data_IF_663728502399
#
_entry.id   IF_663728502399
#
_cell.length_a   1.000
_cell.length_b   1.000
_cell.length_c   1.000
_cell.angle_alpha   90.00
_cell.angle_beta   90.00
_cell.angle_gamma   90.00
#
_symmetry.space_group_name_H-M   'P 1'
#
loop_
_entity.id
_entity.type
_entity.pdbx_description
1 polymer ?
#
# COMPACT_ATOMS: atom_id res chain seq x y z
N UNK A 1 13.67 24.32 20.69
CA UNK A 1 14.53 23.88 19.93
C UNK A 1 15.83 23.55 20.57
N UNK A 2 16.50 22.15 20.08
CA UNK A 2 17.72 22.08 20.68
C UNK A 2 19.09 22.52 20.35
N UNK A 3 19.86 23.02 21.13
CA UNK A 3 20.96 24.02 20.69
C UNK A 3 21.90 22.77 20.19
N UNK A 4 22.44 23.65 19.05
CA UNK A 4 23.80 22.91 18.46
C UNK A 4 24.59 23.24 19.13
N UNK A 5 25.16 21.87 19.40
CA UNK A 5 26.60 21.66 20.05
C UNK A 5 27.80 21.53 19.24
N UNK A 6 28.62 22.01 18.89
CA UNK A 6 29.91 21.44 18.32
C UNK A 6 30.72 20.64 18.78
N UNK A 7 31.07 19.36 18.54
CA UNK A 7 31.86 18.26 19.65
C UNK A 7 32.18 17.53 18.50
N UNK A 8 33.80 18.27 19.06
CA UNK A 8 35.34 17.49 18.26
C UNK A 8 35.42 15.82 18.78
N UNK A 9 35.51 14.92 17.80
CA UNK A 9 35.55 12.98 18.05
C UNK A 9 37.30 13.23 18.25
N UNK A 10 37.88 13.44 19.27
CA UNK A 10 39.61 12.57 19.22
C UNK A 10 39.79 11.24 19.69
N UNK A 11 38.46 10.24 20.07
CA UNK A 11 38.63 8.57 19.81
C UNK A 11 37.20 8.39 20.32
N UNK A 12 37.18 7.21 20.11
CA UNK A 12 35.70 6.12 20.63
C UNK A 12 35.08 6.36 21.79
N UNK A 13 36.21 6.72 22.82
CA UNK A 13 35.64 7.25 23.84
C UNK A 13 34.57 7.99 23.79
N UNK A 14 34.77 9.24 23.09
CA UNK A 14 33.86 9.90 22.81
C UNK A 14 33.05 10.33 22.29
N UNK A 15 32.62 9.17 21.33
CA UNK A 15 31.32 9.00 20.82
C UNK A 15 30.83 8.01 21.46
N UNK A 16 30.86 7.42 22.91
CA UNK A 16 29.96 6.81 23.57
C UNK A 16 28.80 7.29 24.36
N UNK A 17 29.27 8.85 24.51
CA UNK A 17 27.92 9.40 25.12
C UNK A 17 27.49 10.06 23.93
N UNK A 18 27.68 9.81 22.45
CA UNK A 18 26.59 10.45 21.99
C UNK A 18 25.62 9.65 21.39
N UNK A 19 26.11 8.09 21.23
CA UNK A 19 25.14 6.83 20.92
C UNK A 19 24.20 6.58 21.67
N UNK A 20 24.51 7.24 23.12
CA UNK A 20 23.18 7.41 24.23
C UNK A 20 22.06 8.18 23.83
N UNK A 21 21.30 7.31 23.17
CA UNK A 21 19.94 7.94 23.12
C UNK A 21 19.03 8.37 24.08
N UNK A 22 18.75 9.61 23.94
CA UNK A 22 18.16 10.32 24.98
C UNK A 22 17.01 9.77 25.15
N UNK A 23 17.16 8.43 25.71
CA UNK A 23 15.67 7.21 26.02
C UNK A 23 14.55 7.92 26.86
N UNK A 24 13.59 8.60 26.07
CA UNK A 24 12.79 8.90 26.89
C UNK A 24 12.50 8.08 28.06
N UNK A 25 11.79 8.46 29.17
CA UNK A 25 11.76 7.90 30.40
C UNK A 25 10.28 6.53 29.68
N UNK A 26 10.67 5.63 30.02
CA UNK A 26 9.64 4.44 29.33
C UNK A 26 8.57 4.94 30.55
N UNK A 27 7.10 5.00 30.71
CA UNK A 27 6.63 4.74 29.41
C UNK A 27 6.49 6.24 28.17
N UNK A 28 7.06 6.81 27.55
CA UNK A 28 6.58 8.09 26.75
C UNK A 28 5.35 8.78 26.79
N UNK A 29 4.57 7.74 27.26
CA UNK A 29 3.13 8.21 27.31
C UNK A 29 2.68 7.27 28.52
N UNK A 30 2.16 7.55 29.75
CA UNK A 30 2.21 6.51 30.71
C UNK A 30 0.28 6.17 29.97
N UNK A 31 0.59 4.97 30.38
CA UNK A 31 -0.59 4.11 29.77
C UNK A 31 -1.68 4.98 30.79
N UNK A 32 -2.84 5.28 30.38
CA UNK A 32 -3.99 5.99 30.82
C UNK A 32 -4.04 5.12 32.00
N UNK A 33 -4.11 5.72 33.37
CA UNK A 33 -4.64 5.06 34.46
C UNK A 33 -5.71 4.29 34.10
N UNK A 34 -6.26 3.23 35.27
CA UNK A 34 -7.29 2.24 35.24
C UNK A 34 -8.61 2.84 35.51
N UNK A 35 -8.45 4.72 36.08
CA UNK A 35 -9.57 5.09 35.87
C UNK A 35 -10.01 5.54 35.00
N UNK A 36 -8.94 5.77 33.86
CA UNK A 36 -9.39 6.71 32.61
C UNK A 36 -9.77 5.49 31.82
N UNK A 37 -9.33 4.81 31.72
CA UNK A 37 -9.89 3.70 30.29
C UNK A 37 -11.13 2.66 31.07
N UNK A 38 -11.48 2.50 32.59
CA UNK A 38 -12.67 2.23 32.97
C UNK A 38 -13.63 2.69 32.55
N UNK A 39 -14.18 4.08 31.97
CA UNK A 39 -14.77 4.32 31.45
C UNK A 39 -15.43 4.37 30.10
N UNK A 40 -14.36 3.55 29.40
CA UNK A 40 -14.30 3.45 27.82
C UNK A 40 -14.66 1.34 27.77
N UNK A 41 -14.26 1.17 28.79
CA UNK A 41 -14.14 -0.78 28.96
C UNK A 41 -16.06 -0.65 29.38
N UNK A 42 -16.41 0.00 30.64
CA UNK A 42 -17.36 0.31 30.78
C UNK A 42 -18.85 0.56 29.60
N UNK A 43 -18.44 1.39 28.98
CA UNK A 43 -19.39 1.31 27.65
C UNK A 43 -19.05 -0.16 27.11
N UNK A 44 -18.45 -0.80 26.97
CA UNK A 44 -18.49 -2.20 26.47
C UNK A 44 -18.33 -3.08 27.70
N UNK A 45 -19.52 -3.98 27.82
CA UNK A 45 -19.71 -4.85 28.94
C UNK A 45 -18.99 -5.95 28.64
N UNK A 46 -18.33 -6.02 29.01
CA UNK A 46 -17.69 -7.82 29.12
C UNK A 46 -16.65 -7.70 30.28
N UNK A 47 -17.18 -8.14 30.92
CA UNK A 47 -16.03 -7.80 32.65
C UNK A 47 -15.51 -9.12 32.94
N UNK A 48 -15.59 -9.89 31.85
CA UNK A 48 -14.79 -11.30 31.69
C UNK A 48 -13.71 -11.06 30.24
N UNK A 49 -12.48 -11.64 30.10
CA UNK A 49 -11.89 -11.40 29.06
C UNK A 49 -12.45 -12.55 28.05
N UNK A 50 -13.23 -13.68 28.24
CA UNK A 50 -13.53 -14.53 27.13
C UNK A 50 -14.69 -14.00 26.84
N UNK A 51 -15.80 -13.40 27.43
CA UNK A 51 -16.82 -12.37 27.11
C UNK A 51 -16.29 -11.37 25.89
N UNK A 52 -15.43 -11.07 25.87
CA UNK A 52 -15.10 -9.92 25.60
C UNK A 52 -14.17 -10.31 24.33
N UNK A 53 -13.64 -11.44 24.55
CA UNK A 53 -12.93 -12.05 23.82
C UNK A 53 -14.31 -12.83 22.02
N UNK A 54 -15.46 -13.43 22.85
CA UNK A 54 -16.12 -14.05 22.05
C UNK A 54 -16.86 -12.74 20.85
N UNK A 55 -16.85 -11.22 22.10
CA UNK A 55 -17.76 -10.44 21.43
C UNK A 55 -16.83 -9.93 20.21
N UNK A 56 -15.84 -9.99 20.63
CA UNK A 56 -14.36 -9.34 19.43
C UNK A 56 -14.68 -10.13 18.53
N UNK A 57 -14.58 -11.62 18.36
CA UNK A 57 -14.03 -12.44 17.56
C UNK A 57 -15.02 -12.78 16.96
N UNK A 58 -16.38 -12.27 17.18
CA UNK A 58 -17.72 -13.13 16.17
C UNK A 58 -18.17 -12.59 15.12
N UNK A 59 -18.27 -13.19 13.88
CA UNK A 59 -17.85 -12.79 12.77
C UNK A 59 -19.63 -12.16 12.84
N UNK A 60 -20.36 -12.32 13.40
CA UNK A 60 -21.73 -11.87 12.78
C UNK A 60 -21.37 -10.30 13.50
N UNK A 61 -20.64 -10.49 14.33
CA UNK A 61 -20.36 -8.95 15.31
C UNK A 61 -19.40 -8.08 14.39
N UNK A 62 -19.26 -8.17 13.46
CA UNK A 62 -17.36 -7.68 12.85
C UNK A 62 -18.13 -6.37 12.69
N UNK A 63 -19.49 -5.74 12.31
CA UNK A 63 -19.62 -4.33 11.53
C UNK A 63 -19.76 -3.44 12.63
N UNK A 64 -19.28 -2.49 12.84
CA UNK A 64 -19.69 -0.84 14.04
C UNK A 64 -18.44 -1.52 14.91
N UNK A 65 -17.54 -1.66 14.93
CA UNK A 65 -16.46 -2.16 15.70
C UNK A 65 -15.55 -1.01 15.56
N UNK A 66 -14.95 -0.09 16.43
CA UNK A 66 -14.29 0.64 16.15
C UNK A 66 -12.54 0.05 15.66
N UNK A 67 -12.84 0.56 14.29
CA UNK A 67 -11.22 0.95 13.37
C UNK A 67 -10.06 1.41 13.33
N UNK A 68 -9.03 1.18 13.34
CA UNK A 68 -7.18 1.85 13.25
C UNK A 68 -8.05 3.00 11.97
N UNK A 69 -8.24 3.08 11.27
CA UNK A 69 -8.54 4.13 10.55
C UNK A 69 -9.61 4.86 10.11
N UNK A 70 -10.92 4.40 10.90
CA UNK A 70 -12.35 4.38 10.59
C UNK A 70 -12.57 6.09 10.35
N UNK A 71 -12.89 6.31 9.22
CA UNK A 71 -13.00 7.74 8.85
C UNK A 71 -11.91 8.48 7.76
N UNK A 72 -11.12 7.84 7.43
CA UNK A 72 -10.25 7.88 6.82
C UNK A 72 -10.57 7.58 5.12
N UNK A 73 -10.88 8.00 4.24
CA UNK A 73 -10.74 7.92 2.69
C UNK A 73 -9.86 7.51 2.21
N UNK A 74 -9.96 6.48 1.00
CA UNK A 74 -8.93 5.85 -0.32
C UNK A 74 -9.17 5.95 -1.30
N UNK A 75 -8.88 6.79 -2.23
CA UNK A 75 -8.98 6.60 -3.72
C UNK A 75 -8.16 6.05 -4.44
N UNK A 76 -8.47 4.60 -4.44
CA UNK A 76 -7.28 3.70 -5.83
C UNK A 76 -7.69 3.92 -7.05
N UNK A 77 -6.44 3.74 -7.96
CA UNK A 77 -6.65 3.62 -9.44
C UNK A 77 -5.04 2.94 -10.02
N UNK A 78 -5.68 2.08 -10.44
CA UNK A 78 -5.01 1.19 -11.23
C UNK A 78 -5.23 -0.15 -12.45
N UNK A 79 -4.80 -0.69 -12.64
CA UNK A 79 -5.00 -1.40 -14.08
C UNK A 79 -4.12 -2.90 -13.78
N UNK A 80 -4.26 -4.11 -13.63
CA UNK A 80 -4.06 -5.61 -13.22
C UNK A 80 -2.90 -5.56 -12.53
N UNK A 81 -2.33 -4.31 -11.72
CA UNK A 81 -1.49 -4.58 -10.42
C UNK A 81 -1.91 -5.03 -9.90
N UNK A 82 -0.50 -5.62 -8.95
CA UNK A 82 -1.00 -6.39 -7.43
C UNK A 82 -0.36 -5.23 -6.29
N UNK A 83 0.28 -4.80 -6.50
CA UNK A 83 1.21 -3.45 -5.72
C UNK A 83 0.36 -2.30 -4.96
N UNK A 84 -0.87 -1.45 -5.90
CA UNK A 84 -1.52 -0.41 -5.68
C UNK A 84 -2.64 -1.16 -4.75
N UNK A 85 -3.44 -2.36 -5.05
CA UNK A 85 -4.20 -3.09 -4.84
C UNK A 85 -3.89 -3.37 -3.57
N UNK A 86 -2.82 -4.46 -3.11
CA UNK A 86 -2.26 -4.31 -1.87
C UNK A 86 -2.42 -3.43 -0.90
N UNK A 87 -1.76 -2.36 -1.57
CA UNK A 87 -1.76 -0.95 -0.78
C UNK A 87 -2.98 -0.58 -0.50
N UNK A 88 -4.04 -0.21 -0.90
CA UNK A 88 -5.59 0.05 -0.82
C UNK A 88 -6.03 -0.85 0.25
N UNK A 89 -6.32 -2.26 -0.16
CA UNK A 89 -7.02 -3.51 0.75
C UNK A 89 -6.23 -3.56 1.83
N UNK A 90 -4.99 -3.31 2.08
CA UNK A 90 -4.14 -2.84 3.06
C UNK A 90 -4.73 -1.92 4.61
N UNK A 91 -5.67 -0.72 3.43
CA UNK A 91 -6.03 0.49 4.05
C UNK A 91 -7.61 -0.02 4.51
N UNK A 92 -8.03 -0.80 3.51
CA UNK A 92 -9.38 -1.31 3.88
C UNK A 92 -9.75 -2.58 5.28
N UNK A 93 -8.64 -3.29 5.36
CA UNK A 93 -8.52 -3.86 6.39
C UNK A 93 -8.03 -3.14 7.64
N UNK A 94 -7.70 -1.79 7.35
CA UNK A 94 -7.22 -1.48 8.89
C UNK A 94 -8.72 -0.24 9.04
N UNK A 95 -10.01 -0.47 8.30
CA UNK A 95 -11.02 -0.09 8.71
C UNK A 95 -11.25 1.60 7.32
N UNK A 96 -10.19 1.92 6.68
CA UNK A 96 -10.28 3.14 5.88
C UNK A 96 -11.62 3.00 4.61
N UNK A 97 -12.74 3.98 4.54
CA UNK A 97 -13.42 3.88 3.20
C UNK A 97 -12.71 3.98 1.75
N UNK A 98 -12.37 2.82 1.36
CA UNK A 98 -11.56 2.51 0.41
C UNK A 98 -12.50 2.40 -1.36
N UNK A 99 -12.12 3.16 -2.24
CA UNK A 99 -12.98 3.50 -3.37
C UNK A 99 -11.63 2.80 -4.72
N UNK A 100 -12.09 1.78 -4.96
CA UNK A 100 -11.39 1.27 -6.45
C UNK A 100 -11.89 2.02 -7.76
N UNK A 101 -11.27 2.90 -8.43
CA UNK A 101 -11.60 3.19 -9.74
C UNK A 101 -11.14 2.06 -10.97
N UNK A 102 -12.27 1.69 -11.63
CA UNK A 102 -12.04 0.89 -12.36
C UNK A 102 -12.69 1.14 -14.08
N UNK A 103 -11.62 1.05 -15.26
CA UNK A 103 -12.16 1.52 -16.53
C UNK A 103 -13.16 1.01 -17.18
N UNK A 104 -14.17 1.49 -18.14
CA UNK A 104 -15.31 0.45 -18.37
C UNK A 104 -14.80 -0.40 -19.12
N UNK A 105 -15.76 -1.55 -18.26
CA UNK A 105 -14.86 -2.99 -18.76
C UNK A 105 -14.13 -4.24 -17.68
N UNK A 106 -14.05 -3.20 -16.57
CA UNK A 106 -13.32 -3.71 -15.29
C UNK A 106 -12.14 -3.38 -15.54
N UNK A 107 -11.48 -4.21 -14.08
CA UNK A 107 -9.87 -4.72 -14.24
C UNK A 107 -9.86 -5.52 -14.96
N UNK A 108 -8.71 -6.01 -15.75
CA UNK A 108 -8.67 -7.36 -16.74
C UNK A 108 -8.15 -8.32 -15.47
N UNK A 109 -8.04 -8.25 -14.35
CA UNK A 109 -7.90 -9.17 -13.16
C UNK A 109 -9.12 -9.96 -12.56
N UNK A 110 -10.02 -9.02 -13.57
CA UNK A 110 -11.28 -9.92 -12.89
C UNK A 110 -11.59 -10.94 -13.72
N UNK A 111 -10.66 -11.26 -15.14
CA UNK A 111 -11.18 -12.12 -16.11
C UNK A 111 -9.22 -13.38 -15.71
N UNK A 112 -8.45 -12.69 -14.75
CA UNK A 112 -7.52 -13.89 -14.47
C UNK A 112 -7.69 -14.93 -13.80
N UNK A 113 -7.32 -16.46 -14.31
CA UNK A 113 -7.39 -17.53 -14.08
C UNK A 113 -6.07 -18.72 -14.36
N UNK A 114 -6.19 -19.20 -13.25
CA UNK A 114 -5.47 -20.65 -13.70
C UNK A 114 -4.81 -20.84 -15.19
N UNK A 115 -4.02 -21.22 -15.74
CA UNK A 115 -4.12 -21.57 -17.32
C UNK A 115 -5.06 -21.02 -18.35
N UNK A 116 -5.70 -20.18 -18.12
CA UNK A 116 -6.72 -19.54 -18.80
C UNK A 116 -8.05 -19.58 -19.03
N UNK A 117 -8.28 -20.80 -17.93
CA UNK A 117 -9.64 -21.58 -17.97
C UNK A 117 -10.95 -20.95 -16.83
N UNK A 118 -11.62 -20.85 -17.48
CA UNK A 118 -12.44 -19.93 -16.88
C UNK A 118 -13.70 -21.05 -16.28
N UNK A 119 -13.35 -22.21 -15.90
CA UNK A 119 -13.81 -22.90 -14.72
C UNK A 119 -13.79 -22.58 -13.47
N UNK A 120 -12.37 -21.97 -13.27
CA UNK A 120 -11.51 -21.51 -12.13
C UNK A 120 -12.30 -20.16 -11.86
N UNK A 121 -12.94 -19.35 -12.29
CA UNK A 121 -13.90 -18.15 -12.26
C UNK A 121 -14.61 -18.66 -11.15
N UNK A 122 -14.53 -17.36 -10.09
CA UNK A 122 -15.49 -17.43 -8.78
C UNK A 122 -17.08 -16.92 -9.52
N UNK A 123 -17.70 -17.32 -9.04
CA UNK A 123 -19.45 -16.95 -9.20
C UNK A 123 -20.33 -16.43 -8.62
N UNK A 124 -20.34 -15.30 -8.40
CA UNK A 124 -21.04 -14.08 -6.74
C UNK A 124 -22.58 -14.91 -7.07
N UNK A 125 -22.63 -15.38 -5.80
CA UNK A 125 -23.58 -15.99 -5.66
C UNK A 125 -25.07 -15.00 -5.55
N UNK A 126 -25.42 -13.84 -5.88
CA UNK A 126 -26.67 -12.57 -5.98
C UNK A 126 -26.64 -12.53 -7.30
N UNK A 127 -25.89 -12.08 -7.79
CA UNK A 127 -25.33 -11.29 -9.00
C UNK A 127 -25.43 -12.34 -10.48
N UNK A 128 -24.63 -13.88 -10.31
CA UNK A 128 -24.31 -14.97 -11.15
C UNK A 128 -23.15 -14.06 -11.97
N UNK A 129 -22.48 -12.99 -11.52
CA UNK A 129 -21.40 -12.46 -12.39
C UNK A 129 -20.33 -13.39 -11.76
N UNK A 130 -19.01 -13.74 -12.93
CA UNK A 130 -17.63 -14.55 -12.72
C UNK A 130 -16.49 -13.30 -12.30
N UNK A 131 -15.74 -14.20 -11.57
CA UNK A 131 -14.81 -13.07 -10.99
C UNK A 131 -13.37 -13.86 -11.24
N UNK A 132 -12.26 -13.96 -11.20
CA UNK A 132 -11.22 -14.26 -10.81
C UNK A 132 -10.64 -14.19 -9.83
N UNK A 133 -9.86 -15.30 -9.06
CA UNK A 133 -9.54 -15.52 -7.69
C UNK A 133 -8.52 -14.30 -7.77
N UNK A 134 -7.46 -13.70 -8.08
CA UNK A 134 -6.59 -12.74 -7.98
C UNK A 134 -7.29 -11.54 -7.28
N UNK A 135 -8.29 -10.75 -8.16
CA UNK A 135 -9.01 -9.86 -8.61
C UNK A 135 -9.93 -9.84 -6.73
N UNK A 136 -10.31 -11.20 -6.58
CA UNK A 136 -11.19 -11.26 -5.22
C UNK A 136 -10.41 -10.96 -3.90
N UNK A 137 -9.15 -11.16 -4.24
CA UNK A 137 -8.23 -11.44 -3.53
C UNK A 137 -7.35 -10.09 -3.00
N UNK A 138 -7.23 -9.77 -3.48
CA UNK A 138 -6.29 -7.81 -3.85
C UNK A 138 -7.77 -7.03 -3.36
N UNK A 139 -8.43 -7.14 -3.99
CA UNK A 139 -9.56 -5.88 -3.49
C UNK A 139 -10.37 -5.63 -2.68
N UNK A 140 -10.31 -7.02 -1.25
CA UNK A 140 -10.96 -7.23 0.01
C UNK A 140 -10.95 -5.95 0.71
N UNK A 141 -12.38 -5.52 1.14
CA UNK A 141 -12.70 -4.62 2.01
C UNK A 141 -12.11 -3.06 1.20
N UNK A 142 -12.89 -3.52 -0.07
CA UNK A 142 -13.03 -2.35 -1.36
C UNK A 142 -13.72 -1.94 -1.89
N UNK A 143 -14.59 -0.88 -2.09
CA UNK A 143 -15.67 -0.54 -2.80
C UNK A 143 -15.30 -0.21 -4.18
N UNK A 144 -15.98 -1.29 -5.43
CA UNK A 144 -15.30 -1.02 -7.19
C UNK A 144 -16.39 0.17 -7.72
N UNK A 145 -15.92 0.96 -8.39
CA UNK A 145 -16.53 1.81 -8.96
C UNK A 145 -16.53 2.07 -10.42
N UNK A 146 -17.19 2.13 -11.13
CA UNK A 146 -16.80 2.17 -12.81
C UNK A 146 -16.62 3.44 -13.30
N UNK A 147 -15.61 4.12 -13.38
CA UNK A 147 -15.28 5.51 -14.60
C UNK A 147 -14.24 5.52 -15.50
N UNK A 148 -14.28 6.25 -16.34
CA UNK A 148 -13.52 6.62 -17.86
C UNK A 148 -12.88 7.86 -17.72
N UNK A 149 -11.34 7.50 -16.70
CA UNK A 149 -11.05 8.98 -16.79
C UNK A 149 -10.35 9.16 -18.49
N UNK A 150 -10.38 8.52 -19.62
CA UNK A 150 -10.26 9.66 -20.84
C UNK A 150 -10.91 10.11 -21.13
N UNK A 151 -12.25 10.43 -20.51
CA UNK A 151 -13.50 11.44 -20.69
C UNK A 151 -12.82 12.85 -20.16
N UNK A 152 -13.39 13.75 -20.56
CA UNK A 152 -13.86 14.94 -19.74
C UNK A 152 -14.47 14.78 -18.61
N UNK A 153 -15.72 14.48 -18.64
CA UNK A 153 -17.02 14.04 -17.71
C UNK A 153 -16.08 13.30 -16.65
N UNK A 154 -15.09 11.85 -16.85
CA UNK A 154 -14.60 11.28 -16.03
C UNK A 154 -13.21 11.96 -15.19
N UNK A 155 -12.90 13.03 -16.23
CA UNK A 155 -11.60 13.25 -15.61
C UNK A 155 -12.32 14.56 -14.24
N UNK A 156 -13.48 15.33 -14.71
CA UNK A 156 -13.93 16.02 -13.81
C UNK A 156 -14.31 15.42 -12.60
N UNK A 157 -15.26 14.02 -12.74
CA UNK A 157 -15.83 13.21 -11.69
C UNK A 157 -14.51 12.72 -10.86
N UNK A 158 -13.21 12.39 -11.20
CA UNK A 158 -12.53 12.46 -10.94
C UNK A 158 -11.48 13.14 -9.66
N UNK A 159 -11.45 14.23 -10.24
CA UNK A 159 -11.01 15.67 -9.82
C UNK A 159 -12.28 15.84 -8.51
N UNK A 160 -13.53 15.58 -8.35
CA UNK A 160 -14.56 15.80 -7.22
C UNK A 160 -14.18 14.67 -6.43
N UNK A 161 -14.17 13.63 -6.96
CA UNK A 161 -13.72 12.22 -6.02
C UNK A 161 -12.24 12.71 -5.14
N UNK A 162 -11.01 12.83 -5.41
CA UNK A 162 -9.97 13.14 -5.17
C UNK A 162 -9.71 14.72 -4.27
N UNK A 163 -11.07 15.24 -4.27
CA UNK A 163 -10.95 16.79 -3.18
C UNK A 163 -11.62 16.29 -2.12
N UNK A 164 -11.85 14.89 -1.89
CA UNK A 164 -12.57 14.42 -0.55
C UNK A 164 -11.68 13.37 0.13
N UNK A 165 -10.41 13.03 -0.52
CA UNK A 165 -10.02 11.82 0.43
C UNK A 165 -8.58 12.26 0.51
N UNK A 166 -8.18 11.30 1.84
CA UNK A 166 -6.94 11.30 2.44
C UNK A 166 -6.09 11.03 1.61
N UNK A 167 -5.86 9.96 1.33
CA UNK A 167 -5.49 8.68 0.46
C UNK A 167 -5.33 8.82 -0.92
N UNK A 168 -4.72 9.08 -1.87
CA UNK A 168 -4.76 8.76 -3.67
C UNK A 168 -3.76 7.88 -3.58
N UNK A 169 -4.20 6.27 -4.15
CA UNK A 169 -2.74 5.48 -4.59
C UNK A 169 -3.38 5.81 -6.12
N UNK A 170 -1.90 5.79 -7.04
CA UNK A 170 -1.61 5.74 -8.27
C UNK A 170 -1.05 4.35 -8.81
N UNK A 171 -1.67 3.63 -9.08
CA UNK A 171 -0.93 2.21 -9.78
C UNK A 171 -0.86 1.94 -11.45
N UNK A 172 -1.06 3.79 -12.38
CA UNK A 172 -1.15 3.85 -13.59
C UNK A 172 0.33 4.27 -13.88
N UNK A 173 0.72 4.16 -15.18
CA UNK A 173 1.81 4.25 -15.79
C UNK A 173 2.81 5.82 -15.40
N UNK A 174 3.79 6.02 -15.65
CA UNK A 174 4.79 7.60 -15.17
C UNK A 174 4.22 7.76 -15.64
N UNK A 175 3.65 9.10 -15.32
CA UNK A 175 3.14 10.34 -16.42
C UNK A 175 1.53 10.12 -17.07
N UNK A 176 0.99 9.13 -17.00
CA UNK A 176 0.00 8.85 -17.00
C UNK A 176 -1.40 9.97 -16.85
N UNK A 177 -1.64 9.79 -15.03
CA UNK A 177 -2.14 10.41 -14.94
C UNK A 177 -1.61 11.68 -14.94
N UNK A 178 -0.61 12.32 -14.87
CA UNK A 178 -0.36 13.72 -15.36
C UNK A 178 -0.85 14.03 -16.98
N UNK A 179 -0.68 13.08 -17.76
CA UNK A 179 -1.20 13.62 -18.85
C UNK A 179 -2.38 13.79 -19.71
N UNK A 180 -3.06 13.39 -18.39
CA UNK A 180 -4.72 13.38 -18.09
C UNK A 180 -5.00 14.51 -17.41
N UNK A 181 -3.93 15.83 -16.89
CA UNK A 181 -4.20 16.75 -15.69
C UNK A 181 -4.87 16.02 -14.45
N UNK A 182 -4.58 15.59 -14.04
CA UNK A 182 -5.29 14.84 -13.05
C UNK A 182 -4.17 13.97 -12.14
N UNK A 183 -2.85 14.29 -12.40
CA UNK A 183 -2.07 13.58 -11.82
C UNK A 183 -1.58 14.75 -10.15
N UNK A 184 -0.74 14.32 -9.15
CA UNK A 184 -0.47 14.52 -8.01
C UNK A 184 -0.26 16.34 -7.96
N UNK A 185 -0.04 16.94 -9.00
CA UNK A 185 0.47 18.11 -9.50
C UNK A 185 -0.87 19.12 -9.48
N UNK A 186 -1.78 18.63 -10.14
CA UNK A 186 -2.93 19.27 -10.69
C UNK A 186 -3.96 18.94 -9.36
N UNK A 187 -3.91 17.52 -8.74
CA UNK A 187 -5.06 17.92 -7.82
C UNK A 187 -4.38 18.24 -6.55
N UNK A 188 -2.95 18.00 -6.11
CA UNK A 188 -2.85 19.20 -4.88
C UNK A 188 -3.35 20.44 -4.61
N UNK A 189 -4.00 21.22 -5.78
CA UNK A 189 -4.22 22.33 -6.03
C UNK A 189 -5.40 22.50 -5.35
N UNK A 190 -6.83 21.38 -5.51
CA UNK A 190 -7.64 21.35 -4.84
C UNK A 190 -7.81 20.55 -3.39
N UNK A 191 -6.65 19.80 -3.76
CA UNK A 191 -6.48 18.95 -2.16
C UNK A 191 -5.33 18.92 -1.59
N UNK A 192 -5.01 20.00 -0.66
CA UNK A 192 -3.33 20.29 -0.05
C UNK A 192 -2.87 19.12 0.59
N UNK A 193 -4.09 18.85 1.40
CA UNK A 193 -4.30 17.71 2.72
C UNK A 193 -3.96 16.02 2.25
N UNK A 194 -3.83 15.98 0.72
CA UNK A 194 -4.21 14.50 0.12
C UNK A 194 -2.49 14.10 0.47
N UNK A 195 -2.57 12.93 0.30
CA UNK A 195 -1.40 11.82 0.71
C UNK A 195 -1.65 11.61 -0.52
N UNK A 196 -0.34 12.09 -1.87
CA UNK A 196 -0.69 10.71 -2.83
C UNK A 196 -0.06 10.13 -2.80
N UNK A 197 0.07 8.46 -2.90
CA UNK A 197 0.73 7.84 -3.69
C UNK A 197 0.86 7.01 -4.51
N UNK A 198 1.95 6.93 -5.66
CA UNK A 198 2.50 6.22 -6.49
C UNK A 198 3.22 5.12 -6.29
N UNK A 199 2.51 4.54 -7.20
CA UNK A 199 3.26 2.54 -6.49
C UNK A 199 3.64 2.33 -8.33
N UNK A 200 4.95 1.78 -8.75
CA UNK A 200 5.44 1.26 -9.64
C UNK A 200 6.49 0.36 -9.69
N UNK A 201 7.49 0.03 -10.63
CA UNK A 201 8.28 -0.91 -10.42
C UNK A 201 9.76 -0.51 -10.63
N UNK A 202 9.93 0.77 -11.36
CA UNK A 202 11.35 1.45 -11.65
C UNK A 202 11.14 2.70 -11.55
N UNK A 203 10.21 2.93 -11.04
CA UNK A 203 10.20 4.83 -10.80
C UNK A 203 9.82 5.56 -12.11
N UNK A 204 9.20 7.30 -11.28
CA UNK A 204 8.80 7.70 -12.44
C UNK A 204 9.97 9.01 -13.19
N UNK A 205 11.02 8.60 -12.71
CA UNK A 205 12.05 9.42 -13.22
C UNK A 205 13.24 8.55 -13.85
N UNK A 206 14.37 8.95 -13.74
CA UNK A 206 15.60 8.32 -14.32
C UNK A 206 15.68 7.70 -16.08
N UNK A 207 16.65 6.82 -16.06
CA UNK A 207 16.68 6.20 -17.49
C UNK A 207 15.64 5.12 -17.89
N UNK A 208 14.99 4.90 -16.79
CA UNK A 208 14.48 3.17 -16.89
C UNK A 208 12.67 3.68 -16.98
N UNK A 209 12.35 5.09 -17.09
CA UNK A 209 11.07 5.53 -16.66
C UNK A 209 10.12 5.14 -17.67
N UNK A 210 10.78 5.23 -19.17
CA UNK A 210 9.95 5.32 -20.39
C UNK A 210 10.37 3.75 -20.64
N UNK A 211 11.28 2.97 -20.37
CA UNK A 211 11.39 1.71 -21.02
C UNK A 211 10.53 0.68 -20.73
N UNK A 212 9.68 -0.05 -22.17
CA UNK A 212 8.65 -1.06 -22.51
C UNK A 212 9.70 -2.02 -22.55
N UNK A 213 8.99 -2.95 -22.01
CA UNK A 213 9.07 -4.97 -23.10
C UNK A 213 8.84 -5.12 -24.41
N UNK A 214 9.35 -5.65 -25.36
CA UNK A 214 8.83 -5.80 -26.47
C UNK A 214 7.54 -5.75 -26.61
N UNK A 215 7.00 -6.25 -25.52
CA UNK A 215 5.22 -6.42 -25.09
C UNK A 215 4.40 -5.60 -24.65
N UNK A 216 4.81 -4.52 -24.61
CA UNK A 216 4.40 -3.31 -23.62
C UNK A 216 4.19 -3.16 -21.95
N UNK A 217 4.64 -3.99 -21.80
CA UNK A 217 5.04 -4.96 -20.00
C UNK A 217 6.00 -4.18 -19.74
N UNK A 218 6.18 -3.29 -18.63
CA UNK A 218 7.51 -3.08 -17.84
C UNK A 218 7.13 -2.28 -16.76
N UNK A 219 6.25 -2.03 -16.04
CA UNK A 219 5.84 -2.75 -14.54
C UNK A 219 5.33 -3.24 -14.11
N UNK A 220 5.87 -4.82 -14.86
CA UNK A 220 5.59 -6.04 -14.03
C UNK A 220 6.64 -6.10 -13.18
N UNK A 221 5.94 -7.28 -11.97
CA UNK A 221 7.24 -7.61 -10.87
C UNK A 221 8.36 -7.88 -11.12
N UNK A 222 8.53 -8.89 -12.22
CA UNK A 222 9.56 -9.23 -12.85
C UNK A 222 10.68 -8.53 -12.96
N UNK A 223 10.15 -7.25 -13.50
CA UNK A 223 11.17 -6.02 -14.06
C UNK A 223 11.45 -5.49 -13.18
N UNK A 224 11.24 -5.01 -12.06
CA UNK A 224 11.82 -4.78 -10.48
C UNK A 224 12.73 -5.96 -9.86
N UNK A 225 12.11 -6.99 -9.56
CA UNK A 225 13.42 -8.49 -9.05
C UNK A 225 14.22 -8.45 -9.75
N UNK A 226 14.19 -8.30 -11.43
CA UNK A 226 15.83 -7.74 -12.05
C UNK A 226 16.49 -6.91 -11.92
N UNK A 227 15.56 -5.72 -11.72
CA UNK A 227 16.82 -4.62 -11.52
C UNK A 227 17.55 -4.86 -10.24
N UNK A 228 17.00 -5.48 -9.01
CA UNK A 228 17.69 -5.15 -7.78
C UNK A 228 18.37 -6.65 -7.48
N UNK A 229 18.80 -7.22 -8.30
CA UNK A 229 19.07 -8.90 -7.89
C UNK A 229 18.50 -9.83 -7.55
N UNK A 230 17.55 -9.38 -7.12
CA UNK A 230 16.77 -10.28 -6.57
C UNK A 230 16.19 -11.61 -7.11
N UNK A 231 16.19 -11.76 -8.31
CA UNK A 231 15.85 -13.25 -9.23
C UNK A 231 17.83 -13.87 -9.59
N UNK A 232 18.69 -12.96 -9.57
CA UNK A 232 19.72 -13.81 -9.40
C UNK A 232 20.34 -14.24 -7.91
N UNK A 233 19.65 -13.60 -6.97
CA UNK A 233 20.34 -14.22 -5.85
C UNK A 233 19.04 -15.40 -5.35
N UNK A 234 18.22 -15.17 -6.31
CA UNK A 234 16.71 -16.92 -5.74
C UNK A 234 17.24 -17.68 -6.30
N UNK A 235 17.17 -18.93 -6.25
CA UNK A 235 17.35 -20.46 -6.79
C UNK A 235 18.15 -21.68 -6.10
N UNK A 236 18.48 -22.29 -6.71
CA UNK A 236 19.54 -23.74 -6.45
C UNK A 236 20.54 -23.35 -7.09
N UNK A 237 21.62 -23.58 -6.04
CA UNK A 237 23.00 -23.52 -6.50
C UNK A 237 23.47 -24.84 -7.13
N UNK A 238 24.39 -24.55 -8.35
CA UNK A 238 24.54 -25.30 -8.91
C UNK A 238 25.13 -26.60 -8.49
N UNK A 239 26.36 -26.52 -7.47
CA UNK A 239 26.46 -27.58 -6.67
C UNK A 239 25.67 -28.36 -5.42
N UNK A 240 24.28 -27.62 -4.99
CA UNK A 240 23.29 -28.19 -4.34
C UNK A 240 22.54 -29.32 -4.94
N UNK A 241 22.85 -29.25 -6.51
CA UNK A 241 21.79 -29.95 -7.13
C UNK A 241 22.66 -31.54 -7.56
N UNK A 242 21.52 -32.39 -7.42
CA UNK A 242 22.24 -33.80 -8.33
C UNK A 242 22.52 -33.09 -10.18
N UNK A 243 23.76 -33.72 -10.87
CA UNK A 243 23.99 -33.75 -12.17
C UNK A 243 24.33 -32.28 -12.70
N UNK A 244 24.40 -31.46 -11.95
CA UNK A 244 25.29 -29.59 -12.30
C UNK A 244 24.26 -29.10 -12.72
N UNK A 245 22.65 -29.24 -12.71
CA UNK A 245 21.47 -28.76 -12.94
C UNK A 245 21.57 -27.65 -11.96
N UNK A 246 21.04 -26.67 -12.23
CA UNK A 246 21.36 -25.48 -10.69
C UNK A 246 21.66 -24.23 -11.82
N UNK A 247 21.99 -23.28 -10.73
CA UNK A 247 22.81 -21.94 -11.04
C UNK A 247 21.54 -21.24 -12.18
N UNK A 248 20.46 -21.52 -12.57
CA UNK A 248 19.65 -20.75 -12.98
C UNK A 248 19.00 -19.70 -12.15
N UNK A 249 19.30 -18.23 -12.37
CA UNK A 249 18.18 -17.21 -11.57
C UNK A 249 17.05 -17.22 -11.78
N UNK A 250 15.93 -17.53 -10.60
CA UNK A 250 14.93 -17.74 -10.31
C UNK A 250 13.93 -17.10 -9.86
N UNK A 251 12.72 -16.54 -10.27
CA UNK A 251 11.55 -15.52 -9.64
C UNK A 251 11.24 -16.26 -9.10
N UNK A 252 10.62 -15.25 -7.46
CA UNK A 252 9.93 -15.89 -6.71
C UNK A 252 8.40 -16.24 -7.51
N UNK A 253 7.80 -17.27 -6.44
CA UNK A 253 7.03 -17.56 -7.10
C UNK A 253 5.30 -17.33 -6.83
N UNK A 254 5.59 -16.18 -5.70
CA UNK A 254 4.24 -15.25 -5.61
C UNK A 254 4.99 -13.60 -6.48
N UNK A 255 4.42 -12.48 -6.57
CA UNK A 255 4.45 -11.14 -7.07
C UNK A 255 5.36 -10.55 -5.79
N UNK A 256 6.64 -10.93 -5.32
CA UNK A 256 6.81 -10.19 -4.34
C UNK A 256 6.91 -8.59 -4.12
N UNK A 257 7.62 -8.36 -5.47
CA UNK A 257 7.69 -6.81 -5.41
C UNK A 257 6.73 -5.99 -5.39
N UNK A 258 5.22 -6.56 -5.87
CA UNK A 258 3.98 -5.81 -5.66
C UNK A 258 3.86 -5.41 -4.54
N UNK A 259 3.61 -7.11 -4.05
CA UNK A 259 3.13 -6.66 -1.88
C UNK A 259 4.52 -6.19 -1.20
N UNK A 260 5.48 -6.13 -1.23
CA UNK A 260 6.85 -5.25 -0.93
C UNK A 260 6.49 -3.95 -0.82
N UNK A 261 6.43 -3.41 -2.33
CA UNK A 261 6.33 -2.18 -2.67
C UNK A 261 4.54 -1.78 -1.94
N UNK A 262 3.42 -2.56 -2.36
CA UNK A 262 1.88 -2.06 -1.47
C UNK A 262 2.26 -1.54 -0.03
N UNK A 263 2.94 -2.98 0.79
CA UNK A 263 3.09 -2.58 2.53
C UNK A 263 4.00 -1.38 2.78
N UNK A 264 4.67 -1.31 1.73
CA UNK A 264 6.00 0.17 1.99
C UNK A 264 5.53 1.21 1.52
N UNK A 265 4.22 1.27 0.12
CA UNK A 265 3.00 2.49 0.05
C UNK A 265 1.74 2.31 1.34
N UNK A 266 1.78 1.54 1.74
CA UNK A 266 0.81 1.96 2.81
C UNK A 266 1.29 2.80 4.39
N UNK A 267 2.89 1.86 4.79
CA UNK A 267 3.27 2.24 5.82
C UNK A 267 3.82 3.63 6.06
N UNK A 268 4.33 4.49 5.02
CA UNK A 268 5.30 5.02 4.29
C UNK A 268 3.68 5.94 4.35
N UNK A 269 2.35 5.52 3.44
CA UNK A 269 1.35 6.81 3.89
C UNK A 269 0.98 7.13 5.31
N UNK A 270 0.65 5.78 6.12
CA UNK A 270 0.58 6.19 7.72
C UNK A 270 1.51 7.54 8.62
N UNK A 271 2.92 7.14 8.10
CA UNK A 271 3.63 8.34 8.16
C UNK A 271 3.52 9.94 7.54
N UNK A 272 2.80 9.52 6.84
CA UNK A 272 2.36 11.10 6.21
C UNK A 272 1.23 11.42 6.86
N UNK A 273 0.64 10.56 6.63
CA UNK A 273 -1.45 11.08 7.77
C UNK A 273 -0.93 11.65 9.28
N UNK A 274 0.05 10.89 10.10
CA UNK A 274 0.58 11.23 11.28
C UNK A 274 1.08 12.77 11.34
N UNK A 275 1.93 12.54 10.04
CA UNK A 275 3.03 14.10 9.96
C UNK A 275 1.13 15.47 9.60
N UNK A 276 0.60 15.16 8.65
CA UNK A 276 -0.13 15.75 8.39
C UNK A 276 -1.26 16.24 9.86
N UNK A 277 -1.57 15.25 10.14
CA UNK A 277 -2.43 15.50 11.46
C UNK A 277 -2.08 15.59 12.65
N UNK A 278 -1.03 14.66 13.08
CA UNK A 278 -0.57 15.09 14.47
C UNK A 278 0.41 16.26 14.61
N UNK A 279 1.20 16.49 13.11
CA UNK A 279 2.29 17.19 13.56
C UNK A 279 2.30 18.51 12.53
N UNK A 280 0.98 18.94 12.15
CA UNK A 280 0.30 20.23 11.47
C UNK A 280 1.00 20.65 10.02
N UNK A 281 1.63 19.01 9.40
CA UNK A 281 2.26 18.92 8.49
C UNK A 281 0.94 19.13 7.41
N UNK A 282 1.55 19.08 5.58
CA UNK A 282 0.71 18.67 4.93
C UNK A 282 0.61 18.15 3.53
N UNK A 283 -0.06 17.40 3.13
CA UNK A 283 0.00 16.39 2.17
C UNK A 283 0.79 16.21 1.49
N UNK A 284 1.33 15.26 1.36
CA UNK A 284 2.78 14.91 0.40
C UNK A 284 2.65 13.48 -1.09
N UNK A 285 3.76 13.91 -1.68
CA UNK A 285 3.73 12.63 -2.66
C UNK A 285 4.38 11.80 -2.35
N UNK A 286 4.55 10.50 -2.14
CA UNK A 286 4.88 9.20 -2.22
C UNK A 286 5.42 8.49 -3.26
N UNK A 287 6.76 8.35 -3.93
CA UNK A 287 6.90 7.17 -4.62
C UNK A 287 7.24 6.07 -3.88
N UNK A 288 6.85 5.03 -4.15
CA UNK A 288 7.21 3.67 -3.80
C UNK A 288 7.46 2.93 -5.37
N UNK A 289 8.56 2.28 -5.49
CA UNK A 289 9.24 1.51 -6.40
C UNK A 289 9.23 -0.34 -6.13
N UNK A 290 8.84 -1.08 -6.65
CA UNK A 290 9.06 -2.17 -6.35
C UNK A 290 10.59 -2.66 -6.43
N UNK A 291 11.63 -2.15 -7.01
CA UNK A 291 12.61 -2.23 -7.22
C UNK A 291 13.32 -2.29 -6.03
N UNK A 292 13.04 -0.27 -5.47
CA UNK A 292 13.62 0.05 -4.09
C UNK A 292 12.92 -0.97 -2.90
N UNK A 293 12.16 -1.19 -2.48
CA UNK A 293 11.21 -1.94 -1.93
C UNK A 293 12.16 -3.01 -1.49
N UNK A 294 12.58 -3.72 -2.61
CA UNK A 294 12.96 -5.24 -2.35
C UNK A 294 14.49 -5.00 -1.82
N UNK A 295 15.04 -3.81 -2.11
CA UNK A 295 16.50 -3.55 -1.80
C UNK A 295 16.68 -2.90 -0.33
N UNK A 296 15.17 -2.77 0.73
CA UNK A 296 15.42 -2.54 1.58
C UNK A 296 15.12 -4.02 2.80
N UNK A 297 15.29 -5.07 2.03
CA UNK A 297 14.73 -6.56 2.67
C UNK A 297 16.30 -7.06 2.66
#
# INVERSE_FOLDING_TARGET
MPEKRDIEIKSRADTIGLMDLDVRPFPVTPPPSYEQVKPIYERRKALEFCDWAEDNFKFEKRYGKAEALEGLRVLDIGLWRLGHKFCASSFGEAGAEVVSIEPPGGDPLRKLTPFGREEYLLTNQESGEKCGMEFVNETVNTHCVTLDVETEDGREIFKKMAQNVDVLIDGMPPGYMDGLGIGYRQLKEANPRMVYVWIGMLGQWGPWKDKQSKFGQWMLEPFASAANSWIHNTGLAQDLLPRGKGGDPTRSGFWIADYVAGTQGFVNSLAALYWRDELGGTGQMIEVTGAEALMDI
#
